data_IF_860963685150
#
_entry.id   IF_860963685150
#
_cell.length_a   1.000
_cell.length_b   1.000
_cell.length_c   1.000
_cell.angle_alpha   90.00
_cell.angle_beta   90.00
_cell.angle_gamma   90.00
#
_symmetry.space_group_name_H-M   'P 1'
#
loop_
_entity.id
_entity.type
_entity.pdbx_description
1 polymer ?
#
# COMPACT_ATOMS: atom_id res chain seq x y z
N UNK A 1 -10.58 0.89 35.78
CA UNK A 1 -11.48 -0.08 34.44
C UNK A 1 -10.29 1.25 33.45
N UNK A 2 -10.09 2.13 33.20
CA UNK A 2 -9.80 2.93 32.69
C UNK A 2 -8.45 2.88 32.53
N UNK A 3 -7.19 2.43 33.46
CA UNK A 3 -5.77 2.59 33.54
C UNK A 3 -5.31 0.85 32.51
N UNK A 4 -6.60 -0.23 32.77
CA UNK A 4 -6.04 -1.33 32.29
C UNK A 4 -6.35 -1.19 30.80
N UNK A 5 -7.29 0.06 29.63
CA UNK A 5 -7.26 -0.37 28.42
C UNK A 5 -5.90 0.82 28.14
N UNK A 6 -5.64 1.40 28.93
CA UNK A 6 -4.62 2.43 28.11
C UNK A 6 -3.25 1.45 28.76
N UNK A 7 -3.26 0.64 29.05
CA UNK A 7 -1.88 -0.20 29.08
C UNK A 7 -2.10 -1.06 27.73
N UNK A 8 -3.80 -1.76 27.66
CA UNK A 8 -3.50 -2.35 26.84
C UNK A 8 -3.15 -2.05 25.00
N UNK A 9 -3.47 -0.61 25.05
CA UNK A 9 -3.51 0.06 24.19
C UNK A 9 -1.93 0.43 23.97
N UNK A 10 -1.31 0.69 25.33
CA UNK A 10 0.16 0.69 25.10
C UNK A 10 0.85 -0.74 24.09
N UNK A 11 0.88 -1.73 25.23
CA UNK A 11 1.20 -3.00 24.94
C UNK A 11 0.86 -3.61 22.77
N UNK A 12 -0.71 -2.98 22.24
CA UNK A 12 -0.54 -2.80 21.03
C UNK A 12 -0.11 -1.87 20.49
N UNK A 13 0.47 -1.14 20.62
CA UNK A 13 1.29 0.35 20.00
C UNK A 13 2.94 -0.60 19.96
N UNK A 14 3.28 -1.11 21.27
CA UNK A 14 4.82 -1.51 20.75
C UNK A 14 5.05 -2.92 20.28
N UNK A 15 3.55 -3.42 20.60
CA UNK A 15 3.45 -5.16 19.24
C UNK A 15 4.13 -4.76 17.74
N UNK A 16 2.80 -3.33 17.87
CA UNK A 16 3.13 -2.96 16.47
C UNK A 16 4.70 -2.39 16.10
N UNK A 17 4.99 -1.66 16.82
CA UNK A 17 6.13 -1.38 16.36
C UNK A 17 7.58 -1.91 16.06
N UNK A 18 6.78 -3.22 16.83
CA UNK A 18 8.51 -4.35 16.81
C UNK A 18 7.85 -5.09 15.61
N UNK A 19 6.71 -5.41 15.26
CA UNK A 19 6.19 -5.74 14.01
C UNK A 19 6.53 -5.14 12.63
N UNK A 20 6.19 -3.52 12.60
CA UNK A 20 6.95 -2.48 11.78
C UNK A 20 8.32 -2.97 11.66
N UNK A 21 9.01 -3.10 12.84
CA UNK A 21 10.47 -2.62 13.18
C UNK A 21 11.16 -4.29 11.88
N UNK A 22 10.78 -5.40 12.25
CA UNK A 22 11.30 -6.54 11.89
C UNK A 22 10.87 -6.36 10.18
N UNK A 23 9.83 -6.12 10.05
CA UNK A 23 9.29 -6.39 9.02
C UNK A 23 10.01 -5.37 7.52
N UNK A 24 10.32 -4.08 8.53
CA UNK A 24 10.95 -3.05 7.53
C UNK A 24 12.83 -3.84 7.47
N UNK A 25 13.06 -4.31 8.23
CA UNK A 25 14.61 -4.89 7.91
C UNK A 25 14.61 -5.99 7.48
N UNK A 26 13.63 -6.45 7.19
CA UNK A 26 13.37 -7.82 5.88
C UNK A 26 12.83 -6.86 4.51
N UNK A 27 12.41 -6.74 4.37
CA UNK A 27 12.33 -5.22 3.63
C UNK A 27 13.36 -4.83 2.97
N UNK A 28 14.18 -3.67 3.68
CA UNK A 28 15.64 -3.37 3.38
C UNK A 28 15.94 -4.16 2.63
N UNK A 29 16.40 -5.12 3.82
CA UNK A 29 18.01 -6.30 3.02
C UNK A 29 17.26 -6.78 1.92
N UNK A 30 16.36 -7.61 1.67
CA UNK A 30 16.09 -8.23 0.83
C UNK A 30 15.59 -7.30 -0.51
N UNK A 31 15.64 -6.21 -0.63
CA UNK A 31 15.79 -4.91 -2.08
C UNK A 31 16.91 -4.52 -2.30
N UNK A 32 17.50 -4.52 -1.17
CA UNK A 32 18.84 -3.90 -1.21
C UNK A 32 19.70 -4.78 -1.99
N UNK A 33 19.36 -6.09 -1.38
CA UNK A 33 20.44 -7.31 -2.26
C UNK A 33 20.13 -7.27 -4.03
N UNK A 34 18.54 -7.03 -3.98
CA UNK A 34 18.07 -7.57 -5.10
C UNK A 34 18.43 -6.30 -6.44
N UNK A 35 18.08 -4.63 -5.98
CA UNK A 35 17.91 -3.55 -6.73
C UNK A 35 18.44 -2.80 -6.97
N UNK A 36 19.27 -2.76 -5.86
CA UNK A 36 20.34 -1.20 -5.34
C UNK A 36 19.36 -0.44 -5.52
N UNK A 37 18.26 -0.29 -5.34
CA UNK A 37 17.16 1.14 -5.63
C UNK A 37 16.37 1.51 -4.03
N UNK A 38 16.70 2.36 -3.81
CA UNK A 38 15.35 2.62 -2.43
C UNK A 38 14.45 1.93 -2.24
N UNK A 39 14.01 1.39 -1.08
CA UNK A 39 12.63 0.96 -1.08
C UNK A 39 11.49 1.07 -0.63
N UNK A 40 11.67 3.09 -1.11
CA UNK A 40 10.44 3.30 -0.26
C UNK A 40 8.61 2.96 -0.08
N UNK A 41 8.80 2.79 -1.69
CA UNK A 41 7.46 1.82 -1.92
C UNK A 41 6.79 0.61 -1.51
N UNK A 42 7.78 -0.06 -1.19
CA UNK A 42 7.88 -1.23 -0.30
C UNK A 42 7.55 -0.93 0.51
N UNK A 43 8.34 -0.73 1.56
CA UNK A 43 8.22 -0.05 2.67
C UNK A 43 6.90 0.78 3.09
N UNK A 44 6.63 1.42 2.42
CA UNK A 44 5.04 2.30 2.48
C UNK A 44 3.94 1.86 2.65
N UNK A 45 3.91 0.39 1.53
CA UNK A 45 3.13 -0.49 1.31
C UNK A 45 3.36 -1.58 2.10
N UNK A 46 4.35 -2.19 2.82
CA UNK A 46 4.79 -3.28 4.31
C UNK A 46 3.70 -1.97 5.31
N UNK A 47 4.12 -0.87 5.84
CA UNK A 47 3.23 -0.57 6.70
C UNK A 47 1.93 -0.46 6.51
N UNK A 48 1.39 0.04 5.43
CA UNK A 48 -0.14 0.19 5.74
C UNK A 48 -0.40 -1.04 5.65
N UNK A 49 -0.33 -2.75 5.42
CA UNK A 49 -0.81 -3.52 5.23
C UNK A 49 -0.51 -3.84 6.49
N UNK A 50 0.62 -3.47 8.01
CA UNK A 50 1.22 -4.26 8.51
C UNK A 50 -0.44 -3.99 9.62
N UNK A 51 -1.48 -5.13 9.75
CA UNK A 51 -2.58 -5.10 10.55
C UNK A 51 -2.26 -6.02 11.67
N UNK A 52 -2.30 -5.42 13.14
CA UNK A 52 -2.68 -6.50 14.19
C UNK A 52 -3.76 -8.04 13.89
N UNK A 53 -4.83 -7.98 13.26
CA UNK A 53 -5.24 -8.48 12.61
C UNK A 53 -5.02 -9.03 11.31
N UNK A 54 -4.92 -10.56 11.00
CA UNK A 54 -4.17 -11.39 10.01
C UNK A 54 -5.47 -10.84 8.68
N UNK A 55 -6.63 -11.24 8.92
CA UNK A 55 -8.15 -10.83 8.04
C UNK A 55 -7.79 -9.47 7.51
N UNK A 56 -7.74 -8.52 8.75
CA UNK A 56 -7.94 -7.30 8.64
C UNK A 56 -6.60 -6.95 7.19
N UNK A 57 -5.69 -7.49 7.95
CA UNK A 57 -3.88 -7.63 6.70
C UNK A 57 -4.47 -7.79 4.60
N UNK A 58 -5.08 -8.61 5.54
CA UNK A 58 -5.36 -9.63 4.00
C UNK A 58 -6.43 -8.87 3.08
N UNK A 59 -7.45 -8.42 3.63
CA UNK A 59 -8.47 -7.13 3.04
C UNK A 59 -7.51 -6.34 2.32
N UNK A 60 -6.79 -5.12 3.04
CA UNK A 60 -5.83 -4.19 3.21
C UNK A 60 -4.90 -4.53 1.93
N UNK A 61 -4.50 -5.98 1.68
CA UNK A 61 -3.63 -6.44 0.96
C UNK A 61 -4.14 -6.78 -0.73
N UNK A 62 -5.66 -6.99 -0.73
CA UNK A 62 -6.00 -6.96 -1.73
C UNK A 62 -6.82 -6.04 -2.19
N UNK A 63 -7.06 -4.90 -1.55
CA UNK A 63 -8.16 -3.39 -1.72
C UNK A 63 -6.22 -2.67 -2.20
N UNK A 64 -5.02 -3.14 -1.71
CA UNK A 64 -3.97 -1.82 -2.13
C UNK A 64 -3.56 -2.73 -3.57
N UNK A 65 -3.29 -4.04 -3.85
CA UNK A 65 -3.27 -4.89 -5.32
C UNK A 65 -3.66 -4.72 -6.04
N UNK A 66 -5.23 -4.23 -5.84
CA UNK A 66 -6.13 -3.86 -6.89
C UNK A 66 -5.94 -2.61 -7.28
N UNK A 67 -5.89 -1.55 -6.28
CA UNK A 67 -6.23 0.15 -7.08
C UNK A 67 -4.74 0.09 -7.53
N UNK A 68 -3.72 -0.52 -7.15
CA UNK A 68 -2.15 -0.22 -7.60
C UNK A 68 -2.02 -0.75 -9.00
N UNK A 69 -2.78 -1.65 -9.49
CA UNK A 69 -2.55 -2.60 -10.46
C UNK A 69 -3.55 -1.27 -11.55
N UNK A 70 -4.85 -0.72 -11.24
CA UNK A 70 -5.85 -0.20 -12.02
C UNK A 70 -5.15 1.34 -12.38
N UNK A 71 -4.16 1.91 -10.97
CA UNK A 71 -3.86 3.03 -11.72
C UNK A 71 -2.46 3.22 -12.47
N UNK A 72 -1.98 1.68 -12.48
CA UNK A 72 -0.25 1.80 -13.29
C UNK A 72 -1.37 0.84 -14.65
N UNK A 73 -2.50 0.14 -14.98
CA UNK A 73 -3.31 0.62 -15.88
C UNK A 73 -3.93 1.63 -16.76
N UNK A 74 -4.32 2.90 -15.84
CA UNK A 74 -4.98 3.92 -16.40
C UNK A 74 -3.84 4.90 -16.45
N UNK A 75 -2.81 4.80 -15.95
CA UNK A 75 -1.29 5.46 -16.11
C UNK A 75 -1.09 4.98 -17.13
N UNK A 76 -0.32 3.88 -17.86
CA UNK A 76 0.11 3.42 -19.11
C UNK A 76 -1.07 3.56 -20.15
N UNK A 77 -2.44 3.09 -20.19
CA UNK A 77 -3.28 3.79 -21.01
C UNK A 77 -3.05 5.61 -21.70
N UNK A 78 -3.07 6.43 -20.33
CA UNK A 78 -3.00 7.76 -20.91
C UNK A 78 -0.99 7.66 -21.72
N UNK A 79 -0.26 7.24 -20.99
CA UNK A 79 1.16 7.53 -21.94
C UNK A 79 0.83 6.68 -23.62
N UNK A 80 -0.18 5.83 -23.62
CA UNK A 80 -0.68 5.05 -25.13
C UNK A 80 -1.45 6.45 -26.33
N UNK A 81 -1.90 7.38 -24.95
CA UNK A 81 -3.05 8.31 -26.45
C UNK A 81 -1.80 9.74 -26.35
N UNK A 82 -0.59 8.99 -27.28
CA UNK A 82 0.11 10.47 -28.07
C UNK A 82 1.05 10.85 -26.71
N UNK A 83 2.22 11.71 -27.10
CA UNK A 83 3.05 12.38 -26.25
C UNK A 83 2.58 11.95 -24.88
N UNK A 84 3.45 12.23 -24.07
CA UNK A 84 3.46 12.59 -22.45
C UNK A 84 3.28 13.93 -22.07
N UNK A 85 2.45 14.36 -21.56
CA UNK A 85 2.63 16.03 -21.12
C UNK A 85 1.67 16.21 -19.93
N UNK A 86 2.18 16.96 -19.47
CA UNK A 86 1.88 17.25 -17.88
C UNK A 86 0.38 17.70 -17.56
N UNK A 87 -0.56 18.18 -18.61
CA UNK A 87 -1.84 18.68 -18.69
C UNK A 87 -2.86 16.89 -18.40
N UNK A 88 -2.63 16.39 -19.01
CA UNK A 88 -2.91 14.83 -18.85
C UNK A 88 -2.88 14.19 -17.28
N UNK A 89 -2.12 14.97 -16.37
CA UNK A 89 -2.05 14.63 -15.23
C UNK A 89 -3.22 14.32 -14.69
N UNK A 90 -4.41 15.66 -14.58
CA UNK A 90 -5.32 15.84 -13.69
C UNK A 90 -6.60 14.98 -14.10
N UNK A 91 -6.62 14.79 -15.59
CA UNK A 91 -7.67 13.99 -16.36
C UNK A 91 -7.15 12.33 -15.77
N UNK A 92 -5.58 11.77 -15.89
CA UNK A 92 -5.65 10.51 -15.86
C UNK A 92 -5.75 10.44 -13.76
N UNK A 93 -6.01 11.06 -13.16
CA UNK A 93 -6.34 11.11 -11.73
C UNK A 93 -7.69 10.86 -11.47
N UNK A 94 -8.49 11.68 -11.96
CA UNK A 94 -9.87 11.57 -12.39
C UNK A 94 -10.22 10.38 -12.46
N UNK A 95 -9.75 9.50 -13.63
CA UNK A 95 -10.58 8.89 -14.15
C UNK A 95 -9.88 7.05 -13.05
N UNK A 96 -8.69 7.59 -12.72
CA UNK A 96 -8.35 6.57 -11.62
C UNK A 96 -9.28 6.54 -10.11
N UNK A 97 -9.07 7.37 -9.80
CA UNK A 97 -10.14 7.62 -8.61
C UNK A 97 -11.53 7.31 -9.46
N UNK A 98 -11.51 7.27 -10.15
CA UNK A 98 -13.09 6.71 -10.51
C UNK A 98 -13.47 5.49 -10.86
N UNK A 99 -12.70 4.75 -11.35
CA UNK A 99 -12.29 3.47 -11.81
C UNK A 99 -12.19 2.26 -10.34
N UNK A 100 -11.04 3.18 -9.60
CA UNK A 100 -10.80 2.75 -8.13
C UNK A 100 -12.25 2.54 -7.51
N UNK A 101 -12.99 3.87 -7.08
CA UNK A 101 -14.05 4.16 -6.74
C UNK A 101 -15.34 2.63 -7.22
N UNK A 102 -15.44 2.08 -8.51
CA UNK A 102 -15.95 1.36 -8.68
C UNK A 102 -15.70 -0.49 -8.62
N UNK A 103 -14.45 -0.15 -8.63
CA UNK A 103 -13.95 -1.84 -8.07
C UNK A 103 -13.58 -1.64 -6.76
N UNK A 104 -13.37 -1.29 -5.78
CA UNK A 104 -13.24 -1.44 -4.48
C UNK A 104 -13.73 -0.83 -3.49
N UNK A 105 -14.65 -1.13 -2.66
CA UNK A 105 -15.65 -0.54 -1.97
C UNK A 105 -15.35 0.00 -0.88
N UNK A 106 -13.91 0.38 -0.68
CA UNK A 106 -13.25 0.78 0.61
C UNK A 106 -12.76 2.08 0.14
N UNK A 107 -13.48 3.26 0.58
CA UNK A 107 -13.33 4.74 0.21
C UNK A 107 -11.69 5.03 0.49
N UNK A 108 -11.28 4.57 1.96
CA UNK A 108 -10.06 5.24 2.00
C UNK A 108 -8.63 4.96 1.60
N UNK A 109 -9.06 3.78 0.28
CA UNK A 109 -7.71 2.80 -0.63
C UNK A 109 -8.15 3.54 -1.81
N UNK A 110 -9.17 4.49 -2.05
CA UNK A 110 -8.86 4.93 -3.47
C UNK A 110 -8.06 5.89 -3.95
N UNK A 111 -7.31 6.47 -2.67
CA UNK A 111 -6.19 7.37 -2.81
C UNK A 111 -4.92 6.37 -3.53
N UNK A 112 -5.07 5.28 -3.90
CA UNK A 112 -3.88 4.33 -4.55
C UNK A 112 -3.32 4.44 -5.47
N UNK A 113 -5.30 4.02 -6.26
CA UNK A 113 -4.72 4.31 -7.78
C UNK A 113 -4.10 5.87 -8.16
N UNK A 114 -4.42 7.05 -7.86
CA UNK A 114 -4.04 8.18 -8.77
C UNK A 114 -2.87 8.04 -8.29
N UNK A 115 -2.13 7.64 -7.40
CA UNK A 115 -1.18 7.90 -6.42
C UNK A 115 0.08 6.76 -7.91
N UNK A 116 -0.68 5.65 -8.13
CA UNK A 116 0.49 4.98 -8.96
C UNK A 116 0.04 5.19 -10.47
N UNK A 117 -0.93 6.03 -10.82
CA UNK A 117 -0.93 6.63 -11.95
C UNK A 117 -0.32 7.49 -12.21
N UNK A 118 -0.12 9.01 -11.38
CA UNK A 118 1.17 10.01 -11.13
C UNK A 118 2.47 9.21 -11.44
N UNK A 119 2.90 8.60 -10.76
CA UNK A 119 4.16 8.18 -10.30
C UNK A 119 4.52 7.45 -12.13
N UNK A 120 3.51 6.40 -12.49
CA UNK A 120 4.02 5.92 -13.68
C UNK A 120 3.78 7.27 -14.99
N UNK A 121 3.59 7.98 -15.23
CA UNK A 121 3.70 9.25 -15.91
C UNK A 121 4.71 10.55 -15.90
N UNK A 122 4.24 10.25 -14.27
CA UNK A 122 5.97 11.76 -14.20
C UNK A 122 6.98 10.50 -14.45
N UNK A 123 7.59 9.26 -14.42
CA UNK A 123 8.54 8.58 -14.55
C UNK A 123 8.47 8.75 -16.13
N UNK A 124 7.48 9.08 -17.08
CA UNK A 124 7.76 8.86 -18.48
C UNK A 124 7.85 10.54 -18.85
N UNK A 125 7.74 11.55 -18.25
CA UNK A 125 7.57 12.72 -18.49
C UNK A 125 9.15 13.55 -17.89
N UNK A 126 9.88 12.90 -16.88
CA UNK A 126 11.39 13.19 -16.74
C UNK A 126 12.14 12.60 -16.86
N UNK A 127 11.62 12.05 -18.10
CA UNK A 127 12.94 10.77 -18.98
C UNK A 127 12.61 10.89 -20.51
N UNK A 128 11.34 11.54 -20.76
CA UNK A 128 10.56 11.84 -22.37
C UNK A 128 10.85 10.50 -22.83
N UNK A 129 10.64 9.52 -21.84
CA UNK A 129 10.67 7.64 -22.60
C UNK A 129 9.04 7.20 -22.09
N UNK A 130 8.44 6.59 -22.81
CA UNK A 130 6.88 6.02 -22.54
C UNK A 130 7.67 4.47 -22.08
N UNK A 131 8.68 3.97 -22.12
CA UNK A 131 9.17 2.78 -21.62
C UNK A 131 9.52 3.10 -20.16
N UNK A 132 9.97 4.00 -20.00
CA UNK A 132 10.88 4.55 -18.03
C UNK A 132 9.37 4.46 -17.65
N UNK A 133 8.54 4.69 -17.55
CA UNK A 133 6.63 4.99 -17.49
C UNK A 133 6.50 3.76 -17.29
N UNK A 134 6.51 2.83 -18.21
CA UNK A 134 5.98 1.18 -18.04
C UNK A 134 6.79 0.45 -17.22
N UNK A 135 8.38 0.45 -17.02
CA UNK A 135 9.01 -0.08 -16.13
C UNK A 135 8.78 0.28 -14.82
N UNK A 136 8.26 1.44 -14.38
CA UNK A 136 8.05 2.64 -13.11
C UNK A 136 7.06 1.77 -12.94
N UNK A 137 5.85 1.43 -13.75
CA UNK A 137 4.89 1.44 -13.29
C UNK A 137 4.92 -0.22 -12.71
N UNK A 138 5.10 -1.12 -13.66
CA UNK A 138 5.61 -2.49 -13.40
C UNK A 138 6.28 -2.46 -11.76
N UNK A 139 7.51 -1.78 -11.56
CA UNK A 139 8.51 -2.03 -10.51
C UNK A 139 7.64 -1.59 -9.86
N UNK A 140 6.68 -0.61 -9.70
CA UNK A 140 5.67 -0.32 -8.25
C UNK A 140 4.60 -1.36 -8.19
N UNK A 141 4.19 -1.99 -8.89
CA UNK A 141 2.89 -2.68 -8.62
C UNK A 141 3.70 -4.17 -7.99
N UNK A 142 5.18 -4.65 -8.29
CA UNK A 142 6.22 -5.34 -7.79
C UNK A 142 6.59 -5.27 -5.63
N UNK A 143 7.03 -4.35 -6.22
CA UNK A 143 7.26 -3.56 -4.72
C UNK A 143 5.94 -3.57 -3.78
N UNK A 144 5.07 -3.28 -4.83
CA UNK A 144 3.67 -3.45 -3.38
C UNK A 144 3.55 -4.47 -2.47
N UNK A 145 3.01 -5.61 -4.06
CA UNK A 145 2.77 -6.68 -3.53
C UNK A 145 4.34 -7.31 -2.49
N UNK A 146 5.53 -7.51 -2.81
CA UNK A 146 6.24 -7.57 -1.86
C UNK A 146 6.62 -7.37 -0.80
N UNK A 147 6.09 -6.03 -0.47
CA UNK A 147 5.80 -5.19 0.86
C UNK A 147 4.54 -5.67 1.67
N UNK A 148 4.14 -5.99 1.25
CA UNK A 148 2.25 -6.35 1.79
C UNK A 148 2.64 -7.78 1.89
N UNK A 149 3.23 -8.67 1.14
CA UNK A 149 3.29 -10.33 0.97
C UNK A 149 4.49 -10.19 3.11
N UNK A 150 5.58 -9.62 2.55
CA UNK A 150 5.90 -9.37 3.95
C UNK A 150 5.64 -9.12 5.35
N UNK A 151 4.60 -8.09 5.34
CA UNK A 151 3.71 -7.45 6.28
C UNK A 151 2.75 -8.57 6.77
N UNK A 152 2.15 -9.26 5.77
CA UNK A 152 1.42 -10.24 6.38
C UNK A 152 1.98 -11.72 6.45
N UNK A 153 3.09 -12.08 6.38
CA UNK A 153 3.94 -12.77 6.99
C UNK A 153 4.51 -13.04 8.43
N UNK A 154 5.08 -11.27 8.60
CA UNK A 154 5.03 -10.81 9.87
C UNK A 154 4.10 -10.82 10.88
N UNK A 155 3.21 -9.97 10.12
CA UNK A 155 2.00 -10.14 10.94
C UNK A 155 0.89 -11.57 12.14
N UNK A 156 1.34 -12.35 10.87
CA UNK A 156 0.99 -13.70 11.01
C UNK A 156 2.21 -14.19 12.04
N UNK A 157 3.27 -14.29 12.05
CA UNK A 157 4.25 -14.93 13.08
C UNK A 157 4.27 -14.09 14.45
N UNK A 158 3.53 -12.72 14.20
CA UNK A 158 3.64 -12.09 15.57
C UNK A 158 2.48 -12.74 16.26
N UNK A 159 1.28 -12.76 15.29
CA UNK A 159 0.22 -13.22 15.87
C UNK A 159 0.06 -14.58 16.46
N UNK A 160 1.17 -15.53 16.63
CA UNK A 160 1.39 -16.51 16.69
C UNK A 160 2.03 -16.83 18.10
N UNK A 161 3.20 -15.86 18.30
CA UNK A 161 4.00 -16.18 19.33
C UNK A 161 3.11 -15.05 20.30
N UNK A 162 2.53 -13.87 19.88
CA UNK A 162 2.14 -13.20 20.85
C UNK A 162 0.52 -12.20 20.34
N UNK A 163 -0.41 -13.90 21.16
CA UNK A 163 -1.70 -13.77 20.60
C UNK A 163 -2.50 -12.34 21.03
N UNK A 164 -2.99 -11.44 20.39
CA UNK A 164 -3.79 -10.61 20.83
C UNK A 164 -4.98 -10.92 21.11
N UNK A 165 -6.05 -10.92 22.56
CA UNK A 165 -7.19 -11.63 22.43
C UNK A 165 -7.96 -10.81 22.00
N UNK A 166 -9.17 -11.72 21.07
CA UNK A 166 -10.18 -11.03 20.20
C UNK A 166 -10.57 -9.89 21.15
N UNK A 167 -10.40 -8.44 20.74
CA UNK A 167 -11.39 -7.11 21.40
C UNK A 167 -12.14 -7.63 20.05
N UNK A 168 -13.07 -7.37 20.79
CA UNK A 168 -14.47 -7.36 20.25
C UNK A 168 -14.91 -6.55 18.99
N UNK A 169 -16.11 -6.54 18.16
CA UNK A 169 -16.01 -5.81 17.21
C UNK A 169 -16.05 -4.13 18.10
N UNK A 170 -15.27 -3.43 17.34
CA UNK A 170 -14.62 -2.09 17.32
C UNK A 170 -16.23 -1.17 17.86
N UNK A 171 -16.13 -0.78 18.57
CA UNK A 171 -17.53 0.01 18.85
C UNK A 171 -18.56 0.81 17.76
N UNK A 172 -19.11 0.67 17.08
CA UNK A 172 -19.87 1.74 16.20
C UNK A 172 -19.59 3.03 16.66
N UNK A 173 -19.05 3.86 16.09
CA UNK A 173 -19.08 5.38 15.90
C UNK A 173 -20.66 5.47 16.31
N UNK A 174 -20.78 6.18 17.55
CA UNK A 174 -21.94 6.54 18.17
C UNK A 174 -22.18 8.18 17.02
N UNK A 175 -23.61 7.91 17.10
CA UNK A 175 -24.30 8.46 16.18
C UNK A 175 -23.95 10.11 16.49
N UNK A 176 -23.15 10.88 15.94
CA UNK A 176 -23.43 12.41 15.70
C UNK A 176 -23.68 12.89 14.36
#
# INVERSE_FOLDING_TARGET
MKINRLLEDKLLGVRFAVNVFIASIIVWITLRFFTHAYPIWALASMIASSEPVVKQGLKIFRSRLINTSVGCAVGLLFLSVGEPTAWKIPFTLAIAVLLASYVVRIPVMWRQAPITATVVIAGSLSTHSNMVGVVTGLRRVIEVIFGCVVALVVSWLMAKIWPVPDSGPAPKPADL
#
